data_IF_384912028751
#
_entry.id   IF_384912028751
#
_cell.length_a   1.000
_cell.length_b   1.000
_cell.length_c   1.000
_cell.angle_alpha   90.00
_cell.angle_beta   90.00
_cell.angle_gamma   90.00
#
_symmetry.space_group_name_H-M   'P 1'
#
loop_
_entity.id
_entity.type
_entity.pdbx_description
1 polymer ?
#
# COMPACT_ATOMS: atom_id res chain seq x y z
N UNK A 1 -5.70 -24.93 -3.75
CA UNK A 1 -5.00 -24.91 -4.98
C UNK A 1 -5.62 -23.92 -5.75
N UNK A 2 -6.79 -24.46 -6.27
CA UNK A 2 -7.68 -23.83 -7.52
C UNK A 2 -8.46 -22.83 -6.82
N UNK A 3 -9.01 -23.09 -5.56
CA UNK A 3 -9.73 -21.42 -4.35
C UNK A 3 -9.00 -20.68 -4.55
N UNK A 4 -7.22 -20.49 -4.22
CA UNK A 4 -6.91 -19.55 -4.12
C UNK A 4 -5.91 -18.42 -5.33
N UNK A 5 -5.98 -19.18 -6.38
CA UNK A 5 -5.59 -18.28 -7.16
C UNK A 5 -6.91 -17.50 -8.01
N UNK A 6 -7.89 -18.07 -7.67
CA UNK A 6 -9.78 -17.48 -8.66
C UNK A 6 -9.48 -16.38 -6.63
N UNK A 7 -8.97 -16.56 -5.66
CA UNK A 7 -9.22 -15.30 -4.96
C UNK A 7 -8.46 -14.27 -5.37
N UNK A 8 -7.07 -14.20 -5.55
CA UNK A 8 -5.91 -13.57 -5.87
C UNK A 8 -6.18 -13.02 -7.10
N UNK A 9 -6.93 -13.75 -7.89
CA UNK A 9 -7.15 -13.04 -9.35
C UNK A 9 -8.75 -11.75 -8.85
N UNK A 10 -9.91 -12.23 -8.22
CA UNK A 10 -10.07 -11.55 -7.80
C UNK A 10 -9.90 -10.00 -6.34
N UNK A 11 -9.09 -10.33 -5.93
CA UNK A 11 -8.48 -9.75 -5.21
C UNK A 11 -7.48 -8.63 -6.31
N UNK A 12 -6.70 -9.14 -7.40
CA UNK A 12 -6.32 -8.21 -8.52
C UNK A 12 -7.66 -7.65 -8.99
N UNK A 13 -7.81 -7.63 -9.58
CA UNK A 13 -9.45 -7.23 -10.42
C UNK A 13 -9.79 -6.05 -9.29
N UNK A 14 -10.34 -6.26 -8.69
CA UNK A 14 -11.03 -5.57 -7.16
C UNK A 14 -9.94 -4.20 -6.91
N UNK A 15 -8.67 -4.24 -7.17
CA UNK A 15 -7.81 -3.30 -6.82
C UNK A 15 -7.45 -2.90 -7.76
N UNK A 16 -7.35 -3.19 -8.39
CA UNK A 16 -7.41 -2.81 -10.49
C UNK A 16 -8.15 -1.77 -10.31
N UNK A 17 -9.82 -2.14 -10.33
CA UNK A 17 -10.65 -1.54 -10.76
C UNK A 17 -10.96 -0.19 -9.88
N UNK A 18 -10.55 -0.69 -8.42
CA UNK A 18 -10.61 0.70 -7.49
C UNK A 18 -9.88 1.93 -8.10
N UNK A 19 -8.47 1.56 -8.12
CA UNK A 19 -7.13 2.13 -8.83
C UNK A 19 -7.69 3.23 -10.69
N UNK A 20 -8.22 2.28 -11.06
CA UNK A 20 -9.15 3.51 -12.57
C UNK A 20 -10.01 3.79 -12.10
N UNK A 21 -11.03 3.78 -11.15
CA UNK A 21 -12.16 4.12 -10.98
C UNK A 21 -11.66 5.42 -10.23
N UNK A 22 -10.65 5.88 -9.58
CA UNK A 22 -9.72 7.05 -8.68
C UNK A 22 -9.72 7.67 -9.87
N UNK A 23 -8.71 7.03 -10.82
CA UNK A 23 -8.29 7.27 -11.45
C UNK A 23 -8.95 8.53 -12.90
N UNK A 24 -10.53 7.27 -13.25
CA UNK A 24 -10.94 8.38 -13.89
C UNK A 24 -11.60 9.17 -13.66
N UNK A 25 -12.47 8.74 -12.09
CA UNK A 25 -13.65 9.85 -11.42
C UNK A 25 -12.71 11.08 -10.97
N UNK A 26 -11.74 11.04 -10.39
CA UNK A 26 -11.36 12.05 -9.99
C UNK A 26 -9.38 12.47 -10.91
N UNK A 27 -9.55 12.21 -12.20
CA UNK A 27 -8.08 12.32 -12.87
C UNK A 27 -6.83 12.58 -11.97
N UNK A 28 -6.48 11.55 -10.87
CA UNK A 28 -5.61 11.48 -10.16
C UNK A 28 -5.06 9.99 -9.74
N UNK A 29 -3.93 10.05 -9.42
CA UNK A 29 -3.03 8.22 -9.56
C UNK A 29 -3.57 8.07 -7.49
N UNK A 30 -3.88 6.62 -7.38
CA UNK A 30 -4.31 6.22 -6.22
C UNK A 30 -3.01 5.95 -5.48
N UNK A 31 -2.87 6.54 -4.84
CA UNK A 31 -1.44 7.10 -3.95
C UNK A 31 -2.06 6.91 -2.25
N UNK A 32 -1.61 5.86 -1.04
CA UNK A 32 -2.19 6.11 0.24
C UNK A 32 -1.38 7.52 0.57
N UNK A 33 0.14 7.00 0.39
CA UNK A 33 1.18 7.95 0.97
C UNK A 33 1.16 9.31 0.53
N UNK A 34 0.79 10.17 -0.85
CA UNK A 34 -0.17 11.16 -1.47
C UNK A 34 -1.33 11.76 -0.69
N UNK A 35 -1.86 10.45 -0.60
CA UNK A 35 -3.45 10.68 -0.03
C UNK A 35 -2.92 11.50 1.83
N UNK A 36 -2.08 10.80 2.30
CA UNK A 36 -1.95 11.17 4.12
C UNK A 36 -1.46 11.97 3.78
N UNK A 37 -0.06 12.31 2.86
CA UNK A 37 0.95 13.63 3.04
C UNK A 37 0.20 14.62 2.79
N UNK A 38 -0.76 14.66 1.34
CA UNK A 38 -1.45 15.60 1.37
C UNK A 38 -2.53 16.53 2.29
N UNK A 39 -3.03 15.51 3.34
CA UNK A 39 -3.95 15.84 4.41
C UNK A 39 -3.05 16.37 5.57
N UNK A 40 -1.38 15.96 5.62
CA UNK A 40 -0.96 16.70 6.62
C UNK A 40 -0.10 18.09 6.25
N UNK A 41 0.09 18.10 4.82
CA UNK A 41 0.78 19.04 4.30
C UNK A 41 -0.21 20.41 4.12
N UNK A 42 -1.77 19.92 3.78
CA UNK A 42 -2.50 20.91 3.92
C UNK A 42 -3.07 21.10 2.48
N UNK A 43 -1.95 21.22 1.33
CA UNK A 43 -1.87 21.27 0.59
C UNK A 43 -3.09 21.36 -0.70
N UNK A 44 -4.07 20.65 -0.29
CA UNK A 44 -5.33 20.38 -1.24
C UNK A 44 -7.06 20.17 -0.53
N UNK A 45 -7.52 21.46 0.34
CA UNK A 45 -8.19 21.55 1.00
C UNK A 45 -9.91 20.96 0.17
N UNK A 46 -9.69 21.18 -1.49
CA UNK A 46 -10.44 21.10 -2.29
C UNK A 46 -11.17 19.92 -2.10
N UNK A 47 -9.73 18.94 -2.09
CA UNK A 47 -9.66 17.24 -2.15
C UNK A 47 -10.53 16.57 -0.96
N UNK A 48 -10.47 16.85 0.23
CA UNK A 48 -10.44 17.09 1.15
C UNK A 48 -11.30 15.69 1.44
N UNK A 49 -12.18 15.84 1.42
CA UNK A 49 -13.32 14.76 1.40
C UNK A 49 -13.30 13.57 0.58
N UNK A 50 -12.84 14.05 -0.52
CA UNK A 50 -12.38 12.37 -1.12
C UNK A 50 -11.30 11.63 -1.05
N UNK A 51 -10.31 12.39 0.03
CA UNK A 51 -9.38 11.50 0.66
C UNK A 51 -9.38 11.14 1.98
N UNK A 52 -10.26 11.64 2.56
CA UNK A 52 -11.31 11.14 4.02
C UNK A 52 -11.84 10.05 3.81
N UNK A 53 -12.75 10.11 2.48
CA UNK A 53 -13.61 9.13 2.00
C UNK A 53 -12.81 7.49 1.43
N UNK A 54 -12.07 7.82 0.96
CA UNK A 54 -10.86 6.73 0.73
C UNK A 54 -10.01 6.20 2.11
N UNK A 55 -9.64 7.24 2.60
CA UNK A 55 -8.79 6.64 3.86
C UNK A 55 -9.51 6.02 5.09
N UNK A 56 -11.41 6.61 4.76
CA UNK A 56 -12.02 6.17 5.71
C UNK A 56 -12.65 4.55 5.31
N UNK A 57 -12.74 4.64 4.18
CA UNK A 57 -12.75 3.47 3.19
C UNK A 57 -12.06 2.24 3.47
N UNK A 58 -10.39 2.59 3.69
CA UNK A 58 -9.67 1.43 3.84
C UNK A 58 -9.71 1.33 5.18
N UNK A 59 -9.99 1.96 6.43
CA UNK A 59 -9.87 0.80 7.66
C UNK A 59 -11.60 0.13 8.01
N UNK A 60 -12.34 1.09 7.27
CA UNK A 60 -13.64 1.08 8.34
C UNK A 60 -14.07 -0.85 7.65
N UNK A 61 -13.67 -0.77 5.82
CA UNK A 61 -14.21 -2.44 5.09
C UNK A 61 -13.49 -3.14 5.81
N UNK A 62 -12.31 -3.71 6.26
CA UNK A 62 -11.64 -4.74 7.08
C UNK A 62 -12.20 -4.40 8.49
N UNK A 63 -12.78 -3.59 9.19
CA UNK A 63 -13.36 -3.80 10.78
C UNK A 63 -14.75 -4.03 10.02
N UNK A 64 -15.35 -4.01 9.21
CA UNK A 64 -16.89 -4.60 9.09
C UNK A 64 -17.05 -5.93 8.69
N UNK A 65 -15.49 -6.31 7.80
CA UNK A 65 -15.85 -7.94 7.58
C UNK A 65 -15.21 -8.64 8.87
N UNK A 66 -14.79 -8.14 10.06
CA UNK A 66 -14.33 -8.94 11.14
C UNK A 66 -15.11 -9.57 11.81
N UNK A 67 -16.23 -9.14 11.84
CA UNK A 67 -17.95 -10.30 12.30
C UNK A 67 -18.33 -11.05 11.55
N UNK A 68 -17.85 -10.52 10.40
CA UNK A 68 -18.32 -11.79 8.84
C UNK A 68 -17.91 -13.43 9.01
N UNK A 69 -15.83 -13.00 9.94
CA UNK A 69 -15.51 -14.43 10.01
C UNK A 69 -13.95 -14.18 9.23
N UNK A 70 -14.13 -12.92 8.63
CA UNK A 70 -12.75 -12.52 7.56
C UNK A 70 -11.35 -12.23 8.91
N UNK A 71 -11.31 -13.37 9.43
CA UNK A 71 -10.41 -13.40 10.07
C UNK A 71 -8.45 -13.65 9.86
N UNK A 72 -7.86 -12.87 8.74
CA UNK A 72 -7.08 -13.38 8.21
C UNK A 72 -5.45 -13.64 9.33
N UNK A 73 -5.18 -14.60 9.45
CA UNK A 73 -3.88 -14.87 10.40
C UNK A 73 -3.20 -13.82 9.80
N UNK A 74 -2.90 -12.99 10.52
CA UNK A 74 -1.60 -12.23 10.73
C UNK A 74 -0.66 -12.28 11.04
N UNK A 75 0.72 -12.82 10.61
CA UNK A 75 1.41 -13.51 11.14
C UNK A 75 2.78 -11.81 11.67
N UNK A 76 1.91 -10.83 12.81
CA UNK A 76 2.79 -9.80 13.24
C UNK A 76 3.75 -9.78 14.16
N UNK A 77 4.67 -9.38 14.26
CA UNK A 77 5.68 -9.61 15.33
C UNK A 77 5.40 -8.74 16.77
N UNK A 78 5.42 -9.23 17.80
CA UNK A 78 4.92 -9.54 18.56
C UNK A 78 5.85 -7.55 19.51
N UNK A 79 7.18 -7.43 18.74
CA UNK A 79 7.95 -6.23 19.14
C UNK A 79 7.24 -4.92 18.31
N UNK A 80 6.88 -3.84 19.20
CA UNK A 80 6.08 -2.77 18.84
C UNK A 80 6.70 -1.91 18.44
N UNK A 81 8.37 -1.50 19.22
CA UNK A 81 9.54 -1.13 18.53
C UNK A 81 10.12 -1.01 17.63
N UNK A 82 9.82 -2.48 17.14
CA UNK A 82 9.94 -2.80 15.59
C UNK A 82 9.27 -2.46 14.79
N UNK A 83 7.75 -2.62 15.18
CA UNK A 83 6.50 -1.85 14.28
C UNK A 83 6.42 -0.54 14.17
N UNK A 84 6.93 0.24 15.26
CA UNK A 84 6.98 2.02 15.13
C UNK A 84 8.52 2.10 13.83
N UNK A 85 9.29 1.55 14.35
CA UNK A 85 10.73 1.88 13.24
C UNK A 85 10.55 1.80 12.20
N UNK A 86 9.82 0.12 11.49
CA UNK A 86 9.57 -0.14 10.28
C UNK A 86 8.24 1.01 9.46
N UNK A 87 7.08 1.72 10.81
CA UNK A 87 6.54 2.30 10.19
C UNK A 87 6.54 3.35 9.60
N UNK A 88 7.71 4.55 10.62
CA UNK A 88 8.93 5.62 10.13
C UNK A 88 9.43 5.69 9.05
N UNK A 89 10.37 4.28 8.83
CA UNK A 89 11.06 3.97 7.93
C UNK A 89 10.11 3.91 6.58
N UNK A 90 9.54 3.55 6.67
CA UNK A 90 8.13 3.24 5.50
C UNK A 90 7.81 4.95 4.82
N UNK A 91 7.45 5.77 5.93
CA UNK A 91 6.59 6.57 5.71
C UNK A 91 7.57 7.79 5.27
N UNK A 92 9.12 7.75 5.57
CA UNK A 92 10.26 8.24 5.52
C UNK A 92 10.11 8.09 3.97
N UNK A 93 10.48 7.11 3.68
CA UNK A 93 10.94 6.00 2.11
C UNK A 93 9.69 6.92 1.22
N UNK A 94 8.81 6.20 1.35
CA UNK A 94 7.61 6.69 0.38
C UNK A 94 7.22 8.48 0.05
N UNK A 95 7.71 9.31 1.35
CA UNK A 95 7.52 10.51 0.65
C UNK A 95 8.93 11.13 0.20
N UNK A 96 10.34 10.44 0.44
CA UNK A 96 10.73 10.75 -0.02
C UNK A 96 10.98 10.15 -1.82
N UNK A 97 10.52 8.95 -1.72
CA UNK A 97 10.39 8.40 -3.42
C UNK A 97 9.07 9.62 -4.13
N UNK A 98 8.36 10.00 -3.22
CA UNK A 98 7.36 10.86 -3.45
C UNK A 98 5.90 9.75 -4.41
N UNK A 99 5.93 8.79 -3.54
CA UNK A 99 4.74 7.55 -3.91
C UNK A 99 5.13 6.65 -2.64
N UNK A 100 4.26 5.56 -3.29
CA UNK A 100 3.77 4.42 -2.67
C UNK A 100 3.91 3.19 -3.39
N UNK A 101 3.86 1.83 -2.73
CA UNK A 101 3.05 0.88 -4.05
C UNK A 101 2.31 0.77 -4.28
N UNK A 102 0.81 1.29 -4.19
CA UNK A 102 -0.31 1.38 -4.97
C UNK A 102 0.09 2.79 -5.96
N UNK A 103 0.85 3.60 -5.52
CA UNK A 103 1.14 4.84 -6.77
C UNK A 103 1.83 4.86 -8.06
N UNK A 104 2.91 3.88 -7.13
CA UNK A 104 4.39 3.75 -8.43
C UNK A 104 4.13 2.00 -8.59
N UNK A 105 3.58 0.74 -8.48
CA UNK A 105 3.47 -0.60 -8.22
C UNK A 105 2.28 -0.93 -9.42
N UNK A 106 0.93 -0.74 -8.46
CA UNK A 106 -0.32 -1.15 -9.14
C UNK A 106 -0.72 0.46 -10.22
N UNK A 107 -0.53 1.62 -9.88
CA UNK A 107 -0.96 2.33 -10.59
C UNK A 107 0.03 3.00 -12.01
N UNK A 108 1.56 2.75 -11.49
CA UNK A 108 2.61 3.43 -12.15
C UNK A 108 2.84 2.33 -13.09
N UNK A 109 3.03 0.68 -13.14
CA UNK A 109 3.36 -0.11 -13.93
C UNK A 109 2.01 0.10 -14.74
N UNK A 110 0.80 0.10 -14.58
CA UNK A 110 -0.40 -0.25 -15.10
C UNK A 110 -0.40 1.11 -16.40
N UNK A 111 0.32 2.41 -16.03
CA UNK A 111 0.43 3.27 -16.92
C UNK A 111 1.73 3.06 -18.16
N UNK A 112 2.70 2.48 -17.40
CA UNK A 112 3.82 1.68 -18.28
C UNK A 112 5.05 3.14 -17.75
N UNK A 113 4.49 3.83 -16.67
CA UNK A 113 5.26 4.69 -16.71
C UNK A 113 6.98 4.18 -15.65
N UNK A 114 7.91 4.62 -16.42
CA UNK A 114 9.64 4.45 -16.44
C UNK A 114 9.97 4.54 -14.82
N UNK A 115 9.52 5.56 -14.41
CA UNK A 115 9.67 5.95 -12.81
C UNK A 115 8.67 4.74 -12.18
N UNK A 116 7.42 4.33 -12.02
CA UNK A 116 6.80 3.39 -11.49
C UNK A 116 7.85 2.30 -11.57
N UNK A 117 8.01 1.77 -12.51
CA UNK A 117 8.55 0.71 -12.63
C UNK A 117 9.96 0.46 -11.96
N UNK A 118 10.74 1.32 -12.16
CA UNK A 118 12.09 1.61 -11.62
C UNK A 118 11.68 1.43 -9.91
N UNK A 119 11.12 2.44 -9.71
CA UNK A 119 10.54 2.77 -8.00
C UNK A 119 10.21 1.20 -7.41
N UNK A 120 9.43 0.30 -8.47
CA UNK A 120 9.07 -0.63 -7.98
C UNK A 120 10.22 -1.79 -8.22
N UNK A 121 10.56 -1.92 -9.04
CA UNK A 121 12.17 -3.07 -9.06
C UNK A 121 12.45 -2.60 -7.66
N UNK A 122 13.36 -1.49 -7.00
CA UNK A 122 14.09 -1.27 -5.86
C UNK A 122 13.63 -1.29 -4.75
N UNK A 123 12.40 -1.12 -4.60
CA UNK A 123 11.74 -1.83 -3.50
C UNK A 123 11.48 -2.75 -3.22
N UNK A 124 11.41 -3.66 -4.06
CA UNK A 124 10.93 -5.29 -4.11
C UNK A 124 12.22 -5.99 -3.62
N UNK A 125 13.82 -5.41 -4.64
CA UNK A 125 14.62 -5.61 -4.20
C UNK A 125 15.11 -5.32 -3.05
N UNK A 126 15.09 -4.05 -2.20
CA UNK A 126 15.33 -3.45 -0.99
C UNK A 126 14.49 -4.52 0.15
N UNK A 127 13.45 -4.68 -0.32
CA UNK A 127 12.45 -6.04 0.70
C UNK A 127 13.36 -7.46 0.51
N UNK A 128 13.63 -7.96 -0.31
CA UNK A 128 14.26 -9.42 -0.54
C UNK A 128 15.54 -9.10 -0.04
N UNK A 129 16.63 -8.20 0.12
CA UNK A 129 17.30 -8.15 0.67
C UNK A 129 17.46 -7.89 1.95
N UNK A 130 16.38 -7.37 2.72
CA UNK A 130 16.25 -6.94 3.68
C UNK A 130 16.03 -8.94 4.25
N UNK A 131 15.16 -9.32 3.92
CA UNK A 131 14.37 -10.74 4.20
C UNK A 131 15.59 -11.66 4.41
N UNK A 132 16.62 -11.61 3.08
CA UNK A 132 17.64 -12.68 3.51
C UNK A 132 18.61 -12.04 4.50
N UNK A 133 18.71 -10.91 4.79
CA UNK A 133 19.85 -10.58 5.73
C UNK A 133 19.27 -11.01 7.26
N UNK A 134 18.56 -10.33 7.24
CA UNK A 134 17.37 -10.36 8.06
C UNK A 134 17.02 -11.96 8.86
N UNK A 135 16.53 -12.66 7.77
CA UNK A 135 16.24 -14.30 8.04
C UNK A 135 17.36 -15.51 8.38
N UNK A 136 18.08 -15.02 7.45
CA UNK A 136 19.44 -15.95 6.97
C UNK A 136 20.84 -15.33 7.72
N UNK A 137 21.54 -14.33 8.07
CA UNK A 137 22.41 -13.94 8.98
C UNK A 137 22.56 -13.36 9.93
N UNK A 138 21.21 -13.07 10.55
CA UNK A 138 20.89 -12.58 11.86
C UNK A 138 19.88 -13.11 12.60
N UNK A 139 19.01 -14.36 12.13
CA UNK A 139 18.03 -14.92 12.57
C UNK A 139 16.99 -14.53 13.84
N UNK A 140 16.72 -13.11 13.31
CA UNK A 140 15.88 -12.22 14.27
C UNK A 140 14.26 -12.43 13.74
N UNK A 141 13.97 -13.08 12.68
CA UNK A 141 12.79 -13.32 11.75
C UNK A 141 12.58 -15.06 11.21
#
# INVERSE_FOLDING_TARGET
MEQEWFMGLMGGLLIGLAGAVYLLGNGRIMGASGIIGGLIDGSERAAWKERMSFLAGVILLPLLLLPLGANGETNLTQNPVLLIIAGLLVGIGTRVANGCTSGHGVCGISRLSLRGIVATVFYILAGAITMVLFRHTLGWI
#
